data_IF_116433889275
#
_entry.id   IF_116433889275
#
_cell.length_a   1.000
_cell.length_b   1.000
_cell.length_c   1.000
_cell.angle_alpha   90.00
_cell.angle_beta   90.00
_cell.angle_gamma   90.00
#
_symmetry.space_group_name_H-M   'P 1'
#
loop_
_entity.id
_entity.type
_entity.pdbx_description
1 polymer ?
#
# COMPACT_ATOMS: atom_id res chain seq x y z
N UNK A 1 17.97 -70.29 17.25
CA UNK A 1 18.56 -69.61 16.22
C UNK A 1 17.20 -68.46 16.30
N UNK A 2 17.05 -67.23 16.24
CA UNK A 2 15.95 -66.59 15.27
C UNK A 2 16.20 -64.93 16.49
N UNK A 3 16.74 -64.32 15.54
CA UNK A 3 17.29 -62.81 15.79
C UNK A 3 16.35 -62.10 15.12
N UNK A 4 15.45 -61.46 15.83
CA UNK A 4 14.02 -60.51 15.23
C UNK A 4 14.97 -58.98 15.73
N UNK A 5 15.63 -58.43 14.76
CA UNK A 5 15.40 -57.18 15.26
C UNK A 5 15.06 -55.87 14.74
N UNK A 6 14.36 -55.46 15.99
CA UNK A 6 13.26 -54.75 16.06
C UNK A 6 13.94 -52.93 15.88
N UNK A 7 14.17 -52.94 13.91
CA UNK A 7 13.78 -51.34 13.78
C UNK A 7 13.08 -50.67 14.32
N UNK A 8 13.48 -49.21 15.16
CA UNK A 8 12.67 -48.51 15.68
C UNK A 8 12.92 -47.57 14.95
N UNK A 9 11.79 -47.15 14.01
CA UNK A 9 11.57 -46.18 13.08
C UNK A 9 10.99 -45.10 14.04
N UNK A 10 12.11 -44.50 14.57
CA UNK A 10 11.84 -42.82 14.54
C UNK A 10 11.51 -42.04 12.99
N UNK A 11 10.49 -42.26 13.26
CA UNK A 11 9.33 -41.27 12.57
C UNK A 11 10.33 -39.57 13.26
N UNK A 12 10.88 -38.70 12.95
CA UNK A 12 11.42 -37.48 12.98
C UNK A 12 10.09 -36.93 12.78
N UNK A 13 9.42 -36.73 14.11
CA UNK A 13 7.99 -35.54 13.68
C UNK A 13 8.78 -34.18 13.75
N UNK A 14 9.17 -33.55 12.48
CA UNK A 14 9.36 -33.08 12.34
C UNK A 14 8.32 -31.89 12.26
N UNK A 15 8.23 -31.15 13.26
CA UNK A 15 7.28 -30.18 14.00
C UNK A 15 6.41 -29.50 12.89
N UNK A 16 5.38 -29.18 11.75
CA UNK A 16 4.92 -28.64 11.00
C UNK A 16 4.64 -27.36 11.48
N UNK A 17 4.24 -27.16 12.81
CA UNK A 17 3.99 -26.12 13.61
C UNK A 17 5.02 -24.89 13.67
N UNK A 18 6.24 -25.49 13.78
CA UNK A 18 7.54 -24.72 13.74
C UNK A 18 7.86 -23.69 12.50
N UNK A 19 7.73 -24.93 11.18
CA UNK A 19 7.55 -24.09 9.83
C UNK A 19 6.38 -23.08 9.36
N UNK A 20 5.49 -23.72 9.86
CA UNK A 20 4.30 -22.45 9.14
C UNK A 20 4.19 -21.19 10.54
N UNK A 21 5.12 -21.08 11.07
CA UNK A 21 5.48 -20.21 12.31
C UNK A 21 6.53 -19.41 11.86
N UNK A 22 7.54 -19.86 11.32
CA UNK A 22 8.94 -19.23 10.51
C UNK A 22 8.74 -18.21 9.26
N UNK A 23 8.10 -19.51 8.43
CA UNK A 23 7.31 -18.49 7.35
C UNK A 23 6.27 -17.65 7.63
N UNK A 24 5.32 -17.31 8.42
CA UNK A 24 4.67 -16.31 8.72
C UNK A 24 5.73 -15.60 9.37
N UNK A 25 6.84 -15.38 9.27
CA UNK A 25 7.60 -14.24 10.47
C UNK A 25 8.47 -13.64 9.59
N UNK A 26 8.64 -14.70 8.38
CA UNK A 26 9.40 -13.71 7.01
C UNK A 26 8.29 -13.26 6.11
N UNK A 27 7.35 -13.69 6.01
CA UNK A 27 6.43 -13.08 5.16
C UNK A 27 6.04 -11.58 5.86
N UNK A 28 5.52 -11.98 7.34
CA UNK A 28 5.52 -10.42 7.89
C UNK A 28 6.65 -9.53 7.86
N UNK A 29 8.14 -9.85 7.83
CA UNK A 29 9.43 -8.92 7.34
C UNK A 29 9.06 -8.67 6.55
N UNK A 30 9.28 -9.29 5.33
CA UNK A 30 8.62 -8.69 3.43
C UNK A 30 7.77 -7.22 3.87
N UNK A 31 6.57 -8.27 4.11
CA UNK A 31 5.85 -6.89 4.02
C UNK A 31 6.06 -5.70 5.24
N UNK A 32 6.55 -6.23 6.04
CA UNK A 32 7.00 -4.65 6.50
C UNK A 32 8.31 -3.69 5.77
N UNK A 33 9.04 -4.55 5.23
CA UNK A 33 10.45 -3.51 4.27
C UNK A 33 9.61 -3.03 3.12
N UNK A 34 9.09 -3.59 2.53
CA UNK A 34 8.15 -3.17 1.66
C UNK A 34 7.01 -2.01 1.92
N UNK A 35 6.80 -2.18 2.75
CA UNK A 35 5.56 -0.79 3.19
C UNK A 35 6.25 -0.06 3.40
N UNK A 36 7.91 -0.14 4.11
CA UNK A 36 8.70 1.30 4.54
C UNK A 36 9.15 1.92 3.32
N UNK A 37 9.10 1.13 2.48
CA UNK A 37 9.89 1.86 0.46
C UNK A 37 8.59 1.96 0.06
N UNK A 38 7.02 1.71 0.21
CA UNK A 38 6.18 2.68 -0.41
C UNK A 38 5.70 4.01 0.44
N UNK A 39 6.02 3.74 1.87
CA UNK A 39 5.93 5.29 2.61
C UNK A 39 6.69 6.34 2.42
N UNK A 40 8.17 5.67 2.41
CA UNK A 40 9.23 6.56 1.79
C UNK A 40 8.84 7.55 0.36
N UNK A 41 8.32 6.61 -0.57
CA UNK A 41 8.57 6.35 -1.92
C UNK A 41 6.84 7.64 -2.31
N UNK A 42 5.75 7.40 -1.52
CA UNK A 42 4.58 7.72 -1.31
C UNK A 42 4.48 9.02 -0.37
N UNK A 43 5.49 9.56 0.10
CA UNK A 43 5.41 10.32 0.84
C UNK A 43 5.07 11.71 0.78
N UNK A 44 5.60 11.85 -0.46
CA UNK A 44 5.41 13.26 -1.48
C UNK A 44 3.88 13.53 -1.58
N UNK A 45 2.73 12.48 -1.48
CA UNK A 45 1.46 12.59 -1.34
C UNK A 45 1.02 13.09 -0.50
N UNK A 46 1.63 12.84 0.63
CA UNK A 46 0.72 13.53 2.00
C UNK A 46 1.28 14.62 2.29
N UNK A 47 2.15 15.09 1.51
CA UNK A 47 2.32 16.72 1.46
C UNK A 47 1.86 17.80 0.67
N UNK A 48 1.30 17.19 -0.21
CA UNK A 48 0.88 17.64 -1.77
C UNK A 48 -0.45 19.23 -1.10
N UNK A 49 -0.27 20.31 -1.47
CA UNK A 49 -0.91 21.09 -1.37
C UNK A 49 -1.78 21.50 -2.40
N UNK A 50 -2.56 22.19 -2.19
CA UNK A 50 -3.78 22.94 -3.71
C UNK A 50 -2.81 23.89 -4.21
N UNK A 51 -2.79 23.25 -5.92
CA UNK A 51 -2.07 24.12 -6.91
C UNK A 51 -0.87 23.69 -7.01
N UNK A 52 0.34 22.59 -5.92
CA UNK A 52 1.05 21.66 -6.13
C UNK A 52 1.06 20.77 -7.11
N UNK A 53 1.93 20.00 -8.16
CA UNK A 53 2.04 18.94 -8.76
C UNK A 53 2.99 18.34 -8.68
N UNK A 54 3.54 17.18 -9.15
CA UNK A 54 4.42 16.34 -8.82
C UNK A 54 5.19 16.00 -10.19
N UNK A 55 5.69 15.18 -10.00
CA UNK A 55 6.52 14.56 -11.24
C UNK A 55 7.85 13.57 -10.78
N UNK A 56 8.41 12.56 -11.70
CA UNK A 56 9.54 12.53 -11.41
C UNK A 56 10.86 12.92 -12.02
N UNK A 57 11.95 12.42 -11.23
CA UNK A 57 13.01 13.23 -11.66
C UNK A 57 13.57 11.94 -12.80
N UNK A 58 15.12 12.43 -12.82
CA UNK A 58 15.67 11.34 -13.69
C UNK A 58 16.38 10.53 -13.42
N UNK A 59 16.03 10.03 -11.93
CA UNK A 59 16.55 8.76 -11.06
C UNK A 59 15.21 8.44 -10.57
N UNK A 60 13.83 8.21 -11.20
CA UNK A 60 12.90 7.68 -10.95
C UNK A 60 12.11 8.39 -9.65
N UNK A 61 12.42 8.99 -8.86
CA UNK A 61 11.84 9.82 -7.47
C UNK A 61 11.29 10.63 -7.44
N UNK A 62 10.10 10.50 -7.14
CA UNK A 62 8.73 11.56 -7.27
C UNK A 62 9.19 12.57 -6.38
N UNK A 63 8.94 14.12 -6.84
CA UNK A 63 9.35 15.30 -6.32
C UNK A 63 7.62 16.04 -6.55
N UNK A 64 7.73 17.01 -5.39
CA UNK A 64 6.54 18.47 -5.41
C UNK A 64 6.91 19.43 -6.42
N UNK A 65 6.15 19.19 -7.24
CA UNK A 65 6.43 20.84 -8.18
C UNK A 65 5.81 21.97 -7.68
N UNK A 66 5.83 22.62 -6.70
CA UNK A 66 5.21 23.72 -5.49
C UNK A 66 5.05 25.16 -6.58
N UNK A 67 3.74 25.44 -6.37
CA UNK A 67 3.22 26.48 -6.95
C UNK A 67 3.94 27.55 -6.32
N UNK A 68 4.71 28.34 -6.54
CA UNK A 68 5.22 29.69 -7.31
C UNK A 68 4.24 30.93 -7.14
N UNK A 69 4.07 31.59 -6.36
CA UNK A 69 3.19 33.43 -6.34
C UNK A 69 3.76 33.76 -7.97
N UNK A 70 2.70 33.70 -8.85
CA UNK A 70 2.56 34.32 -10.05
C UNK A 70 2.60 33.05 -11.43
N UNK A 71 2.76 31.70 -11.27
CA UNK A 71 2.76 31.09 -12.26
C UNK A 71 1.27 30.30 -12.55
N UNK A 72 0.94 30.82 -11.73
CA UNK A 72 -0.64 30.15 -12.37
C UNK A 72 -1.30 29.97 -13.27
N UNK A 73 -1.07 30.82 -14.17
CA UNK A 73 -1.91 31.17 -15.96
C UNK A 73 -1.36 29.92 -16.66
N UNK A 74 0.28 30.26 -16.90
CA UNK A 74 1.06 29.24 -17.88
C UNK A 74 0.49 27.53 -17.28
N UNK A 75 0.74 27.65 -15.95
CA UNK A 75 0.88 26.16 -14.99
C UNK A 75 -0.61 25.41 -15.94
N UNK A 76 -1.44 25.99 -16.16
CA UNK A 76 -2.59 25.72 -16.61
C UNK A 76 -2.98 24.78 -17.84
N UNK A 77 -2.07 25.38 -18.57
CA UNK A 77 -1.86 25.34 -19.98
C UNK A 77 -1.21 24.05 -20.60
N UNK A 78 -0.98 23.70 -20.33
CA UNK A 78 0.52 22.42 -20.51
C UNK A 78 -0.12 20.87 -20.10
N UNK A 79 -1.09 20.21 -21.38
CA UNK A 79 -1.51 19.09 -21.42
C UNK A 79 -0.55 17.85 -21.48
N UNK A 80 0.45 17.82 -22.18
CA UNK A 80 1.56 16.78 -22.13
C UNK A 80 1.86 17.09 -20.66
N UNK A 81 2.15 17.50 -19.57
CA UNK A 81 2.66 16.96 -18.35
C UNK A 81 1.33 16.49 -17.46
N UNK A 82 0.46 17.12 -18.00
CA UNK A 82 -0.53 16.51 -17.28
C UNK A 82 -0.93 15.15 -17.53
N UNK A 83 -0.78 14.64 -18.83
CA UNK A 83 -0.82 13.02 -19.45
C UNK A 83 -0.15 12.55 -18.42
N UNK A 84 1.37 12.73 -18.42
CA UNK A 84 2.89 12.19 -17.79
C UNK A 84 2.66 12.01 -16.29
N UNK A 85 1.81 12.64 -15.93
CA UNK A 85 1.11 13.13 -14.17
C UNK A 85 0.38 11.87 -13.69
N UNK A 86 -0.52 11.41 -14.87
CA UNK A 86 -1.61 10.66 -15.12
C UNK A 86 -0.97 9.29 -15.01
N UNK A 87 -0.24 8.63 -15.80
CA UNK A 87 0.24 7.87 -15.96
C UNK A 87 1.41 7.39 -14.92
N UNK A 88 2.11 8.72 -14.14
CA UNK A 88 2.84 8.20 -13.21
C UNK A 88 2.05 8.11 -11.50
N UNK A 89 0.72 8.69 -11.40
CA UNK A 89 -0.19 8.26 -10.45
C UNK A 89 -0.64 6.98 -10.51
N UNK A 90 -0.87 6.42 -11.82
CA UNK A 90 -1.48 4.94 -12.05
C UNK A 90 -0.29 3.98 -11.52
N UNK A 91 0.55 3.79 -12.06
CA UNK A 91 1.83 2.95 -11.66
C UNK A 91 2.23 3.13 -10.82
N UNK A 92 2.29 4.10 -10.01
CA UNK A 92 2.35 4.23 -7.94
C UNK A 92 1.61 3.43 -7.54
N UNK A 93 -0.06 3.75 -7.75
CA UNK A 93 -1.20 3.49 -7.13
C UNK A 93 -1.24 1.90 -7.34
N UNK A 94 -1.30 1.31 -8.83
CA UNK A 94 -1.84 0.03 -8.87
C UNK A 94 -0.64 -0.84 -8.27
N UNK A 95 0.93 -0.38 -8.03
CA UNK A 95 1.84 -1.10 -7.28
C UNK A 95 1.76 -1.46 -5.77
N UNK A 96 1.02 -0.12 -5.12
CA UNK A 96 0.73 0.06 -3.81
C UNK A 96 -1.14 -0.80 -3.32
N UNK A 97 -1.73 -0.65 -4.07
CA UNK A 97 -2.77 -1.51 -3.92
C UNK A 97 -2.88 -3.08 -4.25
N UNK A 98 -1.37 -3.17 -5.32
CA UNK A 98 -1.20 -4.87 -5.44
C UNK A 98 -0.71 -5.32 -3.89
N UNK A 99 0.29 -4.72 -3.41
CA UNK A 99 0.93 -4.59 -1.78
C UNK A 99 -0.23 -4.36 -1.06
N UNK A 100 -1.13 -3.96 -1.12
CA UNK A 100 -2.05 -3.81 0.09
C UNK A 100 -3.44 -4.83 -0.49
N UNK A 101 -3.67 -5.45 -1.63
CA UNK A 101 -4.00 -7.01 -1.07
C UNK A 101 -2.89 -7.82 -1.09
N UNK A 102 -2.04 -8.10 -1.56
CA UNK A 102 -1.23 -8.99 -0.55
C UNK A 102 -1.55 -9.17 0.89
N UNK A 103 -1.21 -8.18 1.45
CA UNK A 103 -1.32 -7.65 2.77
C UNK A 103 -2.76 -8.34 3.65
N UNK A 104 -3.85 -7.81 2.63
CA UNK A 104 -5.38 -8.39 3.30
C UNK A 104 -5.29 -9.47 2.96
N UNK A 105 -4.80 -10.64 1.88
CA UNK A 105 -4.81 -11.69 1.80
C UNK A 105 -3.89 -12.28 3.17
N UNK A 106 -2.64 -12.59 3.40
CA UNK A 106 -2.05 -12.87 3.87
C UNK A 106 -2.94 -12.83 5.87
N UNK A 107 -3.39 -11.46 5.91
CA UNK A 107 -4.32 -11.26 7.00
C UNK A 107 -4.79 -11.89 6.88
N UNK A 108 -6.05 -12.66 6.06
CA UNK A 108 -7.22 -12.99 6.45
C UNK A 108 -6.93 -14.74 6.19
N UNK A 109 -5.81 -15.27 5.73
CA UNK A 109 -5.04 -16.25 5.84
C UNK A 109 -4.68 -16.64 6.81
N UNK A 110 -3.82 -15.95 7.91
CA UNK A 110 -3.26 -16.37 9.13
C UNK A 110 -3.78 -16.15 10.12
N UNK A 111 -4.40 -14.89 10.28
CA UNK A 111 -4.94 -13.80 11.61
C UNK A 111 -4.59 -13.82 12.62
N UNK A 112 -2.59 -13.68 12.13
CA UNK A 112 -1.89 -13.36 13.00
C UNK A 112 -1.71 -11.84 13.71
N UNK A 113 -1.85 -11.10 14.61
CA UNK A 113 -1.64 -9.89 15.14
C UNK A 113 -1.01 -8.94 14.07
N UNK A 114 -0.01 -9.46 13.88
CA UNK A 114 1.08 -8.51 13.39
C UNK A 114 1.02 -8.08 11.89
N UNK A 115 0.21 -8.44 11.02
CA UNK A 115 -0.29 -8.93 9.78
C UNK A 115 -1.46 -7.23 10.18
N UNK A 116 -2.40 -7.28 11.05
CA UNK A 116 -2.80 -6.61 11.63
C UNK A 116 -2.53 -5.45 11.92
N UNK A 117 -1.96 -5.47 12.57
CA UNK A 117 -1.17 -3.92 13.45
C UNK A 117 -0.03 -3.19 12.35
N UNK A 118 0.39 -3.90 11.06
CA UNK A 118 0.66 -3.61 9.68
C UNK A 118 -0.31 -2.70 8.93
N UNK A 119 -1.53 -3.78 8.75
CA UNK A 119 -2.77 -2.85 7.86
C UNK A 119 -3.22 -1.66 8.70
N UNK A 120 -3.20 -1.66 9.83
CA UNK A 120 -3.28 -0.61 10.89
C UNK A 120 -2.30 0.43 10.56
N UNK A 121 -0.64 0.16 10.24
CA UNK A 121 -0.51 1.43 9.63
C UNK A 121 -0.68 1.91 8.62
N UNK A 122 -0.93 0.69 7.59
CA UNK A 122 -1.23 1.33 6.11
C UNK A 122 -2.44 2.24 6.45
N UNK A 123 -3.46 1.83 7.18
CA UNK A 123 -4.51 3.07 7.18
C UNK A 123 -4.17 3.80 7.56
N UNK A 124 -3.66 4.68 8.46
CA UNK A 124 -2.67 5.84 9.04
C UNK A 124 -2.09 6.51 8.04
N UNK A 125 -1.12 5.56 6.92
CA UNK A 125 -0.71 6.48 6.16
C UNK A 125 -1.68 7.10 4.64
N UNK A 126 -2.73 5.76 4.55
CA UNK A 126 -3.68 5.96 3.16
C UNK A 126 -4.38 7.33 3.57
N UNK A 127 -4.87 7.78 4.86
CA UNK A 127 -5.78 8.71 5.50
C UNK A 127 -5.12 10.08 5.19
N UNK A 128 -3.48 10.25 5.36
CA UNK A 128 -2.40 11.24 4.84
C UNK A 128 -2.34 11.39 3.41
N UNK A 129 -2.58 10.12 2.58
CA UNK A 129 -2.69 10.27 1.38
C UNK A 129 -3.75 10.83 0.90
N UNK A 130 -4.54 10.61 0.84
CA UNK A 130 -6.17 10.57 0.79
C UNK A 130 -6.27 12.18 0.56
N UNK A 131 -5.63 12.86 1.77
CA UNK A 131 -6.22 14.22 1.83
C UNK A 131 -5.29 15.14 0.78
N UNK A 132 -3.60 14.53 0.57
CA UNK A 132 -2.72 15.25 -0.45
C UNK A 132 -3.84 14.81 -1.57
N UNK A 133 -3.71 13.83 -2.27
CA UNK A 133 -5.04 13.54 -3.74
C UNK A 133 -6.43 14.51 -3.51
N UNK A 134 -6.84 14.74 -2.26
CA UNK A 134 -7.98 15.79 -2.98
C UNK A 134 -7.39 16.95 -3.18
N UNK A 135 -6.08 17.74 -2.69
CA UNK A 135 -5.41 18.57 -2.87
C UNK A 135 -4.98 18.61 -4.04
N UNK A 136 -4.36 17.69 -4.97
CA UNK A 136 -4.04 17.29 -6.10
C UNK A 136 -5.51 17.37 -6.88
N UNK A 137 -6.67 16.72 -6.70
CA UNK A 137 -7.73 16.74 -7.47
C UNK A 137 -8.31 18.27 -7.88
N UNK A 138 -7.88 18.89 -7.21
CA UNK A 138 -8.31 20.51 -7.20
C UNK A 138 -7.14 21.28 -7.59
N UNK A 139 -5.75 20.88 -7.50
CA UNK A 139 -4.69 21.44 -8.69
C UNK A 139 -5.14 21.12 -10.28
N UNK A 140 -6.22 19.45 -10.45
CA UNK A 140 -5.83 19.31 -11.59
C UNK A 140 -7.65 19.51 -12.35
N UNK A 141 -8.43 20.32 -11.56
CA UNK A 141 -9.69 20.71 -11.78
C UNK A 141 -10.30 20.85 -13.45
N UNK A 142 -9.90 20.51 -13.99
CA UNK A 142 -10.32 21.08 -15.47
C UNK A 142 -9.67 20.08 -16.61
N UNK A 143 -9.24 19.13 -15.86
CA UNK A 143 -8.45 17.66 -16.47
C UNK A 143 -9.63 16.31 -15.97
N UNK A 144 -10.80 16.34 -16.92
CA UNK A 144 -11.68 15.18 -16.35
C UNK A 144 -10.76 13.83 -15.69
N UNK A 145 -9.90 13.19 -16.90
CA UNK A 145 -9.34 11.94 -16.94
C UNK A 145 -8.14 11.88 -15.75
N UNK A 146 -7.86 12.91 -15.16
CA UNK A 146 -6.54 13.03 -14.17
C UNK A 146 -7.47 13.04 -12.74
N UNK A 147 -8.70 13.92 -12.75
CA UNK A 147 -10.02 14.08 -11.38
C UNK A 147 -10.67 11.99 -11.62
N UNK A 148 -10.91 11.80 -12.96
CA UNK A 148 -11.61 10.79 -12.45
C UNK A 148 -10.66 9.60 -11.84
N UNK A 149 -9.32 9.50 -12.33
CA UNK A 149 -8.29 8.96 -11.42
C UNK A 149 -7.84 8.72 -10.54
N UNK A 150 -8.13 9.82 -9.63
CA UNK A 150 -8.05 10.40 -8.37
C UNK A 150 -8.62 9.79 -7.50
N UNK A 151 -10.29 10.24 -8.13
CA UNK A 151 -11.31 9.32 -7.39
C UNK A 151 -11.19 7.76 -7.58
N UNK A 152 -10.95 6.94 -8.22
CA UNK A 152 -10.54 6.09 -8.52
C UNK A 152 -9.59 5.19 -7.24
N UNK A 153 -8.71 5.98 -6.93
CA UNK A 153 -7.68 5.77 -5.93
C UNK A 153 -8.17 5.76 -5.07
N UNK A 154 -8.86 6.86 -4.38
CA UNK A 154 -9.04 6.99 -3.29
C UNK A 154 -9.98 6.25 -2.90
N UNK A 155 -11.06 5.82 -3.95
CA UNK A 155 -12.41 4.62 -3.44
C UNK A 155 -11.67 3.22 -3.52
N UNK A 156 -10.65 3.21 -4.12
CA UNK A 156 -9.88 1.81 -3.82
C UNK A 156 -9.79 1.59 -2.57
N UNK A 157 -8.20 2.94 -2.45
CA UNK A 157 -8.07 3.31 -0.54
C UNK A 157 -9.08 2.97 0.10
N UNK A 158 -10.13 3.60 0.68
CA UNK A 158 -11.30 3.52 1.12
C UNK A 158 -11.89 1.90 1.39
N UNK A 159 -11.77 1.53 0.32
CA UNK A 159 -12.35 -0.02 0.38
C UNK A 159 -11.43 -1.17 1.13
N UNK A 160 -10.20 -0.69 1.13
CA UNK A 160 -9.13 -1.50 1.61
C UNK A 160 -9.47 -1.28 3.28
N UNK A 161 -9.10 -0.14 3.54
CA UNK A 161 -9.74 0.91 5.05
C UNK A 161 -11.05 -0.15 5.41
N UNK A 162 -11.69 -0.17 4.95
CA UNK A 162 -13.55 -0.63 4.81
C UNK A 162 -13.12 -2.02 5.29
N UNK A 163 -12.29 -3.06 4.03
CA UNK A 163 -11.99 -4.53 4.14
C UNK A 163 -11.27 -4.69 5.99
N UNK A 164 -10.57 -3.78 6.05
CA UNK A 164 -9.35 -4.00 7.53
C UNK A 164 -10.73 -3.41 8.77
N UNK A 165 -11.21 -2.55 8.74
CA UNK A 165 -12.09 -2.61 9.94
C UNK A 165 -13.56 -3.60 9.82
N UNK A 166 -14.22 -4.14 9.00
CA UNK A 166 -15.09 -5.48 8.99
C UNK A 166 -13.78 -6.16 10.28
N UNK A 167 -12.63 -6.68 9.48
CA UNK A 167 -11.94 -7.69 10.36
C UNK A 167 -12.09 -7.37 11.47
N UNK A 168 -11.92 -6.17 11.87
CA UNK A 168 -11.75 -5.60 13.60
C UNK A 168 -12.85 -5.96 14.29
N UNK A 169 -14.02 -5.23 13.57
CA UNK A 169 -15.14 -5.71 14.17
C UNK A 169 -15.81 -7.34 14.45
N UNK A 170 -14.83 -7.98 13.40
CA UNK A 170 -15.36 -9.65 13.30
C UNK A 170 -14.38 -10.21 14.30
N UNK A 171 -12.90 -10.06 14.76
CA UNK A 171 -11.81 -10.28 15.24
C UNK A 171 -12.55 -9.78 17.06
N UNK A 172 -12.88 -8.82 17.12
CA UNK A 172 -13.38 -8.47 19.01
C UNK A 172 -14.54 -9.54 19.11
N UNK A 173 -15.57 -9.92 18.38
CA UNK A 173 -16.44 -10.44 18.25
C UNK A 173 -16.48 -11.80 19.25
N UNK A 174 -15.19 -12.48 18.74
CA UNK A 174 -14.36 -13.83 18.96
C UNK A 174 -13.03 -14.08 20.20
N UNK A 175 -13.34 -12.85 20.77
CA UNK A 175 -12.53 -12.81 22.36
C UNK A 175 -13.31 -12.39 23.00
#
# INVERSE_FOLDING_TARGET
MFRMEGQCFAEEIFDCSTDSSMKNNEKIKELKDTFQKFESRLDIFTKLKKFDKFGKDIDNNLYIDHSKWGQYVSRWYYEQDRKKCNVILEEEFDLFVGFLDKLSLDLAETKINEFYVLAQKCIVFINKIITGLYSLKETYNTDNDMENRIDAIILTLIDFKNKIQKYDSSYLKKN
#
